data_IF_148233664584
#
_entry.id   IF_148233664584
#
_cell.length_a   1.000
_cell.length_b   1.000
_cell.length_c   1.000
_cell.angle_alpha   90.00
_cell.angle_beta   90.00
_cell.angle_gamma   90.00
#
_symmetry.space_group_name_H-M   'P 1'
#
loop_
_entity.id
_entity.type
_entity.pdbx_description
1 polymer ?
#
# COMPACT_ATOMS: atom_id res chain seq x y z
N UNK A 1 -17.25 -7.84 19.47
CA UNK A 1 -15.63 -8.29 20.10
C UNK A 1 -15.20 -8.86 18.71
N UNK A 2 -13.53 -8.17 19.21
CA UNK A 2 -12.68 -8.69 17.81
C UNK A 2 -12.17 -9.71 18.03
N UNK A 3 -11.58 -10.61 16.98
CA UNK A 3 -11.41 -12.04 17.20
C UNK A 3 -10.41 -12.57 15.76
N UNK A 4 -9.25 -13.66 15.83
CA UNK A 4 -8.61 -13.83 15.04
C UNK A 4 -9.47 -14.19 13.81
N UNK A 5 -10.57 -15.16 14.10
CA UNK A 5 -11.04 -15.53 13.13
C UNK A 5 -11.97 -14.71 12.33
N UNK A 6 -12.71 -13.71 13.00
CA UNK A 6 -13.70 -12.69 12.83
C UNK A 6 -11.94 -11.50 11.65
N UNK A 7 -11.27 -11.42 12.01
CA UNK A 7 -10.54 -10.69 11.49
C UNK A 7 -9.90 -10.87 9.40
N UNK A 8 -9.51 -12.31 9.66
CA UNK A 8 -9.56 -13.35 8.36
C UNK A 8 -10.92 -12.81 7.73
N UNK A 9 -12.49 -13.10 8.22
CA UNK A 9 -13.57 -12.94 7.54
C UNK A 9 -13.12 -11.46 6.59
N UNK A 10 -13.45 -10.44 7.38
CA UNK A 10 -13.08 -9.32 7.16
C UNK A 10 -12.02 -8.83 6.05
N UNK A 11 -11.29 -8.71 6.40
CA UNK A 11 -9.76 -8.72 5.44
C UNK A 11 -10.46 -9.41 3.86
N UNK A 12 -11.05 -10.70 4.08
CA UNK A 12 -10.99 -11.52 2.78
C UNK A 12 -12.54 -10.98 2.22
N UNK A 13 -13.75 -10.03 2.99
CA UNK A 13 -14.78 -9.99 2.61
C UNK A 13 -14.37 -8.27 1.67
N UNK A 14 -13.62 -7.51 2.19
CA UNK A 14 -12.71 -6.57 2.09
C UNK A 14 -11.98 -6.23 0.54
N UNK A 15 -10.46 -7.62 0.98
CA UNK A 15 -9.24 -7.65 -0.41
C UNK A 15 -9.77 -8.60 -1.32
N UNK A 16 -10.88 -9.64 -0.99
CA UNK A 16 -11.29 -10.60 -2.13
C UNK A 16 -12.01 -10.08 -2.96
N UNK A 17 -12.40 -8.98 -3.24
CA UNK A 17 -12.96 -8.43 -4.53
C UNK A 17 -12.18 -8.50 -5.91
N UNK A 18 -12.78 -8.21 -6.83
CA UNK A 18 -12.64 -8.46 -7.94
C UNK A 18 -11.36 -7.13 -8.50
N UNK A 19 -9.72 -7.90 -9.27
CA UNK A 19 -8.79 -7.11 -9.38
C UNK A 19 -9.41 -5.82 -10.07
N UNK A 20 -9.65 -5.61 -11.57
CA UNK A 20 -10.79 -5.10 -12.34
C UNK A 20 -11.47 -4.09 -11.37
N UNK A 21 -11.87 -4.30 -10.39
CA UNK A 21 -12.23 -3.08 -9.74
C UNK A 21 -11.84 -2.12 -9.18
N UNK A 22 -10.03 -2.69 -8.59
CA UNK A 22 -9.39 -2.03 -8.08
C UNK A 22 -8.39 -1.70 -8.50
N UNK A 23 -8.09 -1.73 -9.58
CA UNK A 23 -7.58 -1.44 -10.79
C UNK A 23 -7.80 0.37 -11.34
N UNK A 24 -9.72 0.18 -11.45
CA UNK A 24 -9.89 1.11 -11.67
C UNK A 24 -9.84 2.48 -10.74
N UNK A 25 -9.71 2.59 -9.77
CA UNK A 25 -9.66 3.33 -8.74
C UNK A 25 -8.11 3.31 -8.05
N UNK A 26 -7.15 2.86 -8.35
CA UNK A 26 -5.99 2.39 -7.71
C UNK A 26 -4.74 2.74 -8.06
N UNK A 27 -3.44 3.61 -8.13
CA UNK A 27 -2.49 3.86 -8.90
C UNK A 27 -1.91 2.13 -9.59
N UNK A 28 -1.21 2.56 -10.78
CA UNK A 28 -0.76 1.11 -11.47
C UNK A 28 -0.06 0.02 -10.61
N UNK A 29 0.42 0.41 -9.49
CA UNK A 29 1.40 -0.67 -8.36
C UNK A 29 0.31 -1.10 -7.68
N UNK A 30 -0.97 -1.08 -7.70
CA UNK A 30 -2.23 -1.10 -6.52
C UNK A 30 -2.06 -0.67 -5.41
N UNK A 31 -1.58 -0.10 -4.65
CA UNK A 31 -1.07 0.44 -3.56
C UNK A 31 -2.40 0.99 -3.08
N UNK A 32 -2.95 0.44 -1.89
CA UNK A 32 -3.77 0.22 -1.42
C UNK A 32 -3.41 0.96 0.36
N UNK A 33 -3.33 2.27 0.52
CA UNK A 33 -2.51 2.94 1.42
C UNK A 33 -2.30 4.00 1.30
N UNK A 34 -2.27 5.40 1.84
CA UNK A 34 -2.19 6.73 1.92
C UNK A 34 -1.14 6.86 1.40
N UNK A 35 -1.24 8.18 0.38
CA UNK A 35 0.19 8.24 -0.55
C UNK A 35 0.75 9.59 0.10
N UNK A 36 2.27 9.67 -0.35
CA UNK A 36 3.00 11.53 0.44
C UNK A 36 2.71 12.15 -0.69
N UNK A 37 2.36 13.17 -1.08
CA UNK A 37 2.18 14.38 -1.86
C UNK A 37 3.03 15.31 -1.97
N UNK A 38 3.57 15.68 -2.59
CA UNK A 38 4.60 17.11 -3.36
C UNK A 38 3.58 17.59 -4.12
N UNK A 39 4.14 18.56 -4.27
CA UNK A 39 3.50 19.41 -5.35
C UNK A 39 4.06 19.10 -6.47
N UNK A 40 2.91 18.89 -7.74
CA UNK A 40 3.23 18.78 -9.27
C UNK A 40 2.49 17.22 -8.85
N UNK A 41 2.59 16.32 -8.00
CA UNK A 41 2.34 14.73 -7.73
C UNK A 41 1.04 14.62 -8.34
N UNK A 42 1.08 13.57 -9.44
CA UNK A 42 -0.05 12.61 -9.24
C UNK A 42 -0.31 11.35 -8.19
N UNK A 43 -0.56 10.68 -8.45
CA UNK A 43 -1.10 9.85 -7.17
C UNK A 43 -0.04 8.71 -7.04
N UNK A 44 0.30 7.99 -8.98
CA UNK A 44 1.39 7.19 -8.64
C UNK A 44 2.07 7.84 -8.20
N UNK A 45 3.09 9.25 -8.63
CA UNK A 45 4.13 9.81 -7.86
C UNK A 45 4.22 9.53 -6.55
N UNK A 46 3.21 10.02 -6.01
CA UNK A 46 3.28 10.26 -4.64
C UNK A 46 2.90 8.94 -3.85
N UNK A 47 2.58 8.04 -4.24
CA UNK A 47 2.86 6.26 -3.88
C UNK A 47 3.98 6.00 -3.89
N UNK A 48 4.71 6.66 -4.99
CA UNK A 48 6.48 5.72 -5.13
C UNK A 48 6.99 6.97 -4.09
N UNK A 49 6.54 7.78 -4.44
CA UNK A 49 7.47 9.24 -3.07
C UNK A 49 7.13 8.50 -1.30
N UNK A 50 6.20 7.73 -0.87
CA UNK A 50 5.90 7.07 0.15
C UNK A 50 6.63 6.45 0.44
N UNK A 51 7.05 5.04 -0.42
CA UNK A 51 7.70 4.29 -0.43
C UNK A 51 9.37 4.53 -0.46
N UNK A 52 9.82 5.60 -1.10
CA UNK A 52 11.23 6.03 -1.08
C UNK A 52 11.03 6.63 0.77
N UNK A 53 10.25 6.90 1.17
CA UNK A 53 10.35 7.94 2.34
C UNK A 53 10.61 7.03 3.43
N UNK A 54 9.59 6.08 3.44
CA UNK A 54 9.61 4.90 4.02
C UNK A 54 11.37 3.93 3.77
N UNK A 55 11.53 3.19 2.67
CA UNK A 55 12.35 3.16 2.87
C UNK A 55 14.29 3.98 3.17
N UNK A 56 14.12 5.06 3.17
CA UNK A 56 14.82 6.21 4.14
C UNK A 56 14.57 6.28 5.42
N UNK A 57 13.53 6.08 6.01
CA UNK A 57 13.31 5.97 7.73
C UNK A 57 13.45 4.58 8.16
N UNK A 58 13.60 3.74 6.81
CA UNK A 58 14.11 2.39 7.36
C UNK A 58 15.54 2.26 7.78
N UNK A 59 16.79 3.11 6.75
CA UNK A 59 17.71 3.08 6.43
C UNK A 59 18.22 2.08 5.94
N UNK A 60 17.62 1.57 5.08
CA UNK A 60 17.86 0.33 4.37
C UNK A 60 19.76 -0.08 3.90
N UNK A 61 20.29 -0.69 3.59
CA UNK A 61 21.28 -0.82 3.78
C UNK A 61 21.26 -2.15 2.65
N UNK A 62 22.40 -2.22 1.99
CA UNK A 62 22.76 -3.55 1.19
C UNK A 62 22.65 -4.89 1.74
N UNK A 63 21.95 -6.20 1.58
CA UNK A 63 22.30 -7.27 2.58
C UNK A 63 20.99 -7.34 3.71
N UNK A 64 20.59 -6.43 4.12
CA UNK A 64 19.37 -6.30 4.94
C UNK A 64 17.99 -7.15 4.33
N UNK A 65 17.42 -8.18 4.98
CA UNK A 65 16.29 -8.61 4.91
C UNK A 65 15.26 -7.67 5.19
N UNK A 66 14.07 -6.75 4.51
CA UNK A 66 12.70 -6.65 4.93
C UNK A 66 12.36 -7.86 5.05
N UNK A 67 10.82 -7.45 5.73
CA UNK A 67 9.78 -8.76 6.06
C UNK A 67 8.87 -8.28 5.40
#
# INVERSE_FOLDING_TARGET
QQTFRRSRKVGRVHYDLSNDFFEAMLDPNMQYSCALFAEGDDLAAAQLRKLDWICERLRLRPGLRLL
#
